data_IF_725709782327
#
_entry.id   IF_725709782327
#
_cell.length_a   1.000
_cell.length_b   1.000
_cell.length_c   1.000
_cell.angle_alpha   90.00
_cell.angle_beta   90.00
_cell.angle_gamma   90.00
#
_symmetry.space_group_name_H-M   'P 1'
#
loop_
_entity.id
_entity.type
_entity.pdbx_description
1 polymer ?
#
# COMPACT_ATOMS: atom_id res chain seq x y z
N UNK A 1 -3.39 -38.20 -31.51
CA UNK A 1 -4.33 -37.43 -30.64
C UNK A 1 -4.25 -37.53 -29.23
N UNK A 2 -2.98 -36.45 -28.34
CA UNK A 2 -2.63 -36.61 -27.27
C UNK A 2 -3.23 -35.70 -26.51
N UNK A 3 -4.96 -36.41 -26.06
CA UNK A 3 -5.60 -35.98 -25.52
C UNK A 3 -5.24 -34.67 -24.32
N UNK A 4 -5.66 -33.51 -23.77
CA UNK A 4 -5.12 -32.75 -23.04
C UNK A 4 -5.90 -33.08 -21.63
N UNK A 5 -5.29 -33.87 -21.27
CA UNK A 5 -5.55 -33.94 -19.43
C UNK A 5 -4.84 -33.33 -18.99
N UNK A 6 -5.46 -32.14 -18.11
CA UNK A 6 -5.00 -30.94 -16.99
C UNK A 6 -5.01 -31.89 -15.27
N UNK A 7 -3.73 -32.10 -15.47
CA UNK A 7 -2.83 -32.54 -14.28
C UNK A 7 -1.94 -32.18 -13.26
N UNK A 8 -2.64 -31.22 -12.67
CA UNK A 8 -1.54 -29.74 -12.34
C UNK A 8 -1.53 -30.57 -10.71
N UNK A 9 0.13 -29.97 -10.78
CA UNK A 9 0.82 -30.31 -9.59
C UNK A 9 1.50 -32.08 -9.61
N UNK A 10 1.52 -32.64 -11.10
CA UNK A 10 1.58 -33.94 -11.04
C UNK A 10 2.92 -34.24 -11.05
N UNK A 11 3.40 -35.27 -10.29
CA UNK A 11 5.02 -35.42 -10.42
C UNK A 11 5.15 -37.01 -10.45
N UNK A 12 6.36 -37.43 -11.22
CA UNK A 12 6.37 -38.88 -11.62
C UNK A 12 8.12 -39.21 -10.98
N UNK A 13 7.74 -40.27 -10.12
CA UNK A 13 9.12 -40.65 -9.67
C UNK A 13 8.84 -42.34 -10.13
N UNK A 14 10.41 -42.58 -11.05
CA UNK A 14 11.11 -43.82 -11.63
C UNK A 14 11.16 -44.99 -10.61
N UNK A 15 11.11 -46.20 -10.32
CA UNK A 15 11.38 -47.22 -9.81
C UNK A 15 12.62 -48.16 -10.70
N UNK A 16 13.70 -48.32 -9.54
CA UNK A 16 14.37 -49.46 -10.00
C UNK A 16 14.05 -50.88 -11.09
N UNK A 17 12.77 -50.80 -10.80
CA UNK A 17 12.11 -52.35 -11.11
C UNK A 17 10.52 -51.89 -11.02
N UNK A 18 9.67 -52.00 -11.81
CA UNK A 18 8.12 -51.78 -11.55
C UNK A 18 7.87 -50.60 -12.19
N UNK A 19 6.06 -50.39 -12.23
CA UNK A 19 5.81 -49.09 -12.39
C UNK A 19 5.93 -47.61 -11.95
N UNK A 20 6.28 -46.13 -12.50
CA UNK A 20 6.91 -45.14 -11.70
C UNK A 20 5.16 -45.20 -10.24
N UNK A 21 6.40 -44.49 -9.74
CA UNK A 21 5.43 -43.77 -8.62
C UNK A 21 4.75 -41.97 -8.80
N UNK A 22 3.77 -42.13 -8.69
CA UNK A 22 2.96 -40.97 -8.94
C UNK A 22 2.57 -40.10 -7.64
N UNK A 23 2.51 -38.89 -8.06
CA UNK A 23 3.16 -37.90 -6.50
C UNK A 23 2.33 -36.33 -7.20
N UNK A 24 0.90 -36.30 -6.74
CA UNK A 24 0.81 -34.50 -6.69
C UNK A 24 1.97 -33.98 -5.06
N UNK A 25 2.11 -32.39 -6.24
CA UNK A 25 2.73 -32.13 -5.44
C UNK A 25 2.36 -30.50 -5.12
N UNK A 26 2.34 -29.75 -3.64
CA UNK A 26 1.68 -28.60 -3.79
C UNK A 26 2.46 -27.65 -4.00
N UNK A 27 2.16 -26.24 -4.41
CA UNK A 27 2.62 -24.84 -4.89
C UNK A 27 3.57 -24.75 -3.69
N UNK A 28 4.86 -24.39 -3.80
CA UNK A 28 5.83 -23.91 -3.08
C UNK A 28 5.58 -22.86 -1.84
N UNK A 29 5.04 -21.72 -2.75
CA UNK A 29 4.79 -20.59 -2.31
C UNK A 29 3.69 -20.63 -1.05
N UNK A 30 2.65 -21.54 -1.37
CA UNK A 30 1.33 -21.91 -0.31
C UNK A 30 1.97 -22.87 0.46
N UNK A 31 3.05 -23.69 0.73
CA UNK A 31 3.61 -24.56 1.41
C UNK A 31 4.65 -23.84 2.45
N UNK A 32 5.09 -23.28 1.86
CA UNK A 32 6.09 -21.93 2.92
C UNK A 32 5.12 -21.09 3.63
N UNK A 33 3.59 -20.67 2.99
CA UNK A 33 2.93 -20.18 3.86
C UNK A 33 2.40 -21.00 4.90
N UNK A 34 1.97 -21.97 4.71
CA UNK A 34 2.07 -23.41 6.10
C UNK A 34 0.77 -24.02 5.63
N UNK A 35 0.62 -24.22 3.97
CA UNK A 35 -0.26 -25.37 3.73
C UNK A 35 -0.10 -26.74 3.79
N UNK A 36 -0.98 -27.77 4.12
CA UNK A 36 -0.68 -28.78 4.34
C UNK A 36 -1.63 -29.48 3.75
N UNK A 37 -1.73 -31.12 2.96
CA UNK A 37 -0.13 -31.72 2.49
C UNK A 37 0.66 -31.22 1.59
N UNK A 38 1.95 -31.06 1.68
CA UNK A 38 2.85 -30.77 0.77
C UNK A 38 2.87 -31.08 -0.62
N UNK A 39 3.14 -32.75 0.01
CA UNK A 39 3.21 -33.96 -1.05
C UNK A 39 2.14 -35.19 -0.69
N UNK A 40 1.22 -35.36 -1.75
CA UNK A 40 1.04 -36.87 -1.62
C UNK A 40 0.54 -37.77 -2.99
N UNK A 41 1.04 -39.05 -2.23
CA UNK A 41 1.42 -39.98 -3.05
C UNK A 41 0.24 -40.79 -3.72
N UNK A 42 -0.12 -40.58 -4.94
CA UNK A 42 -1.50 -41.38 -5.99
C UNK A 42 -1.58 -42.52 -5.94
N UNK A 43 -2.52 -43.88 -5.23
CA UNK A 43 -2.28 -44.98 -5.72
C UNK A 43 -3.06 -45.37 -6.83
N UNK A 44 -2.66 -44.89 -8.12
CA UNK A 44 -3.17 -45.10 -9.49
C UNK A 44 -1.54 -45.30 -10.14
N UNK A 45 -1.34 -46.29 -11.37
CA UNK A 45 -0.81 -46.19 -12.39
C UNK A 45 -1.14 -45.74 -13.50
N UNK A 46 -0.02 -45.42 -14.68
CA UNK A 46 -0.23 -44.84 -15.84
C UNK A 46 -0.67 -45.95 -16.92
N UNK A 47 0.07 -47.29 -16.63
CA UNK A 47 0.25 -48.03 -17.65
C UNK A 47 -1.49 -48.42 -17.80
N UNK A 48 -2.38 -48.50 -16.91
CA UNK A 48 -3.96 -48.89 -16.42
C UNK A 48 -4.54 -47.36 -17.16
N UNK A 49 -5.35 -47.46 -18.35
CA UNK A 49 -6.20 -46.66 -18.91
C UNK A 49 -7.42 -46.21 -18.32
N UNK A 50 -8.23 -47.05 -17.31
CA UNK A 50 -8.88 -46.73 -16.34
C UNK A 50 -8.54 -45.56 -15.16
N UNK A 51 -7.22 -45.66 -15.11
CA UNK A 51 -6.68 -44.96 -13.82
C UNK A 51 -6.55 -43.39 -14.05
N UNK A 52 -6.14 -43.13 -15.62
CA UNK A 52 -6.01 -41.72 -16.28
C UNK A 52 -6.61 -40.54 -15.97
N UNK A 53 -8.28 -40.69 -15.97
CA UNK A 53 -9.18 -40.47 -15.23
C UNK A 53 -8.86 -40.06 -13.83
N UNK A 54 -8.99 -41.24 -13.09
CA UNK A 54 -8.55 -41.04 -11.29
C UNK A 54 -7.70 -40.24 -10.87
N UNK A 55 -6.80 -39.84 -11.73
CA UNK A 55 -5.09 -39.14 -12.10
C UNK A 55 -5.42 -38.10 -12.19
N UNK A 56 -6.47 -37.62 -13.17
CA UNK A 56 -6.54 -36.33 -13.07
C UNK A 56 -7.66 -35.23 -12.87
N UNK A 57 -8.86 -36.28 -11.85
CA UNK A 57 -9.72 -35.77 -10.80
C UNK A 57 -9.03 -36.23 -9.80
N UNK A 58 -7.85 -36.87 -9.37
CA UNK A 58 -7.46 -36.56 -8.00
C UNK A 58 -6.40 -35.26 -7.82
N UNK A 59 -5.68 -35.06 -9.00
CA UNK A 59 -4.67 -33.53 -9.08
C UNK A 59 -5.56 -32.72 -8.94
N UNK A 60 -6.87 -32.61 -10.00
CA UNK A 60 -8.08 -30.90 -10.20
C UNK A 60 -8.42 -31.36 -8.82
N UNK A 61 -8.61 -32.30 -7.63
CA UNK A 61 -8.92 -31.62 -6.18
C UNK A 61 -7.98 -31.57 -5.41
N UNK A 62 -6.60 -32.12 -5.51
CA UNK A 62 -5.66 -31.34 -4.18
C UNK A 62 -5.36 -29.61 -4.88
N UNK A 63 -5.88 -29.52 -6.10
CA UNK A 63 -5.46 -28.36 -6.44
C UNK A 63 -6.52 -27.34 -5.94
N UNK A 64 -7.60 -27.88 -6.20
CA UNK A 64 -8.94 -26.76 -5.76
C UNK A 64 -8.63 -26.71 -4.13
N UNK A 65 -8.62 -27.71 -3.58
CA UNK A 65 -8.25 -27.65 -2.05
C UNK A 65 -7.16 -26.50 -1.41
N UNK A 66 -6.05 -26.87 -2.11
CA UNK A 66 -5.14 -25.95 -1.80
C UNK A 66 -5.04 -24.54 -2.37
N UNK A 67 -6.34 -24.16 -3.67
CA UNK A 67 -6.44 -22.91 -3.67
C UNK A 67 -7.56 -22.30 -3.16
N UNK A 68 -8.41 -23.03 -2.55
CA UNK A 68 -9.44 -22.44 -1.53
C UNK A 68 -9.29 -21.94 -0.30
N UNK A 69 -7.91 -23.23 0.53
CA UNK A 69 -7.03 -22.50 1.59
C UNK A 69 -6.48 -21.05 1.64
N UNK A 70 -6.01 -20.81 0.20
CA UNK A 70 -5.32 -19.76 -0.27
C UNK A 70 -6.28 -18.68 -0.46
N UNK A 71 -7.45 -19.06 -0.86
CA UNK A 71 -8.55 -17.99 -0.90
C UNK A 71 -8.99 -17.30 0.68
N UNK A 72 -9.21 -18.52 1.42
CA UNK A 72 -9.76 -17.76 2.63
C UNK A 72 -8.71 -17.28 3.55
N UNK A 73 -6.79 -17.55 3.16
CA UNK A 73 -6.24 -16.91 4.03
C UNK A 73 -5.74 -15.05 3.59
N UNK A 74 -6.18 -15.10 2.40
CA UNK A 74 -6.41 -14.07 1.54
C UNK A 74 -7.51 -13.10 2.47
N UNK A 75 -8.69 -14.01 2.16
CA UNK A 75 -9.91 -12.95 3.11
C UNK A 75 -9.50 -12.58 4.86
N UNK A 76 -8.98 -13.47 5.08
CA UNK A 76 -8.69 -13.36 6.81
C UNK A 76 -7.52 -11.84 6.86
N UNK A 77 -6.28 -12.27 5.36
CA UNK A 77 -5.03 -10.86 5.44
C UNK A 77 -6.39 -9.56 5.14
N UNK A 78 -7.44 -9.56 4.65
CA UNK A 78 -8.11 -8.33 3.61
C UNK A 78 -9.02 -8.32 4.98
N UNK A 79 -8.90 -8.55 5.69
CA UNK A 79 -10.08 -8.42 7.04
C UNK A 79 -9.38 -7.11 7.52
N UNK A 80 -9.76 -6.06 7.95
CA UNK A 80 -9.75 -5.23 8.03
C UNK A 80 -9.64 -5.18 10.04
N UNK A 81 -8.72 -4.76 10.33
CA UNK A 81 -8.29 -5.05 11.64
C UNK A 81 -8.61 -3.68 12.63
N UNK A 82 -9.25 -3.24 12.53
CA UNK A 82 -9.78 -1.41 13.35
C UNK A 82 -8.75 -0.75 13.35
N UNK A 83 -7.53 -0.58 12.88
CA UNK A 83 -6.39 -0.25 13.36
C UNK A 83 -6.41 0.86 12.54
N UNK A 84 -5.32 1.91 12.90
CA UNK A 84 -4.69 3.08 12.06
C UNK A 84 -3.91 2.48 10.68
N UNK A 85 -2.97 1.49 11.22
CA UNK A 85 -2.16 0.59 10.29
C UNK A 85 -3.19 0.09 9.26
N UNK A 86 -4.20 -0.70 9.70
CA UNK A 86 -5.23 -1.21 9.01
C UNK A 86 -5.69 0.00 7.79
N UNK A 87 -6.09 0.72 8.36
CA UNK A 87 -7.13 1.87 7.39
C UNK A 87 -6.15 3.01 6.62
N UNK A 88 -4.59 2.58 6.99
CA UNK A 88 -3.44 3.17 5.98
C UNK A 88 -3.61 2.15 4.66
N UNK A 89 -3.56 1.41 4.66
CA UNK A 89 -2.89 -0.39 4.13
C UNK A 89 -4.18 -0.07 3.09
N UNK A 90 -5.24 -0.28 3.36
CA UNK A 90 -6.06 -0.22 2.61
C UNK A 90 -6.78 0.85 1.76
N UNK A 91 -6.25 2.28 2.75
CA UNK A 91 -6.20 3.62 1.50
C UNK A 91 -5.10 3.55 0.75
N UNK A 92 -4.22 2.92 0.65
CA UNK A 92 -2.93 2.99 -0.42
C UNK A 92 -3.45 1.91 -1.60
N UNK A 93 -3.95 0.54 -1.19
CA UNK A 93 -3.90 -0.52 -1.72
C UNK A 93 -5.15 -0.84 -2.66
N UNK A 94 -6.48 0.01 -2.10
CA UNK A 94 -7.78 0.00 -2.57
C UNK A 94 -7.56 0.80 -3.76
N UNK A 95 -8.08 -0.03 -5.18
CA UNK A 95 -8.78 0.69 -5.99
C UNK A 95 -9.38 2.01 -6.56
N UNK A 96 -10.41 1.80 -5.26
CA UNK A 96 -11.19 2.96 -5.51
C UNK A 96 -10.99 4.16 -4.81
N UNK A 97 -9.61 3.51 -4.08
CA UNK A 97 -8.86 4.81 -3.05
C UNK A 97 -8.43 6.24 -3.77
N UNK A 98 -9.22 7.44 -3.40
CA UNK A 98 -8.53 8.51 -4.36
C UNK A 98 -6.70 8.24 -4.35
N UNK A 99 -5.99 7.94 -2.78
CA UNK A 99 -4.87 7.44 -3.29
C UNK A 99 -4.03 7.02 -4.48
N UNK A 100 -4.72 6.51 -5.20
CA UNK A 100 -4.59 5.50 -6.69
C UNK A 100 -4.78 6.59 -7.71
N UNK A 101 -5.43 7.73 -7.79
CA UNK A 101 -5.76 8.61 -8.20
C UNK A 101 -4.62 10.11 -8.12
N UNK A 102 -3.65 9.87 -7.30
CA UNK A 102 -2.74 10.88 -7.43
C UNK A 102 -2.11 11.34 -8.30
N UNK A 103 -1.52 12.19 -8.81
CA UNK A 103 0.27 12.40 -9.31
C UNK A 103 1.05 11.73 -8.91
N UNK A 104 2.43 11.25 -9.15
CA UNK A 104 3.08 10.63 -8.64
C UNK A 104 4.09 11.48 -7.34
N UNK A 105 4.07 12.80 -7.73
CA UNK A 105 4.75 13.50 -7.37
C UNK A 105 4.26 14.10 -5.50
N UNK A 106 2.38 13.91 -5.59
CA UNK A 106 1.62 14.43 -4.52
C UNK A 106 1.63 12.77 -3.59
N UNK A 107 1.58 11.65 -4.63
CA UNK A 107 1.66 10.23 -3.66
C UNK A 107 3.03 10.06 -3.10
N UNK A 108 4.23 10.37 -3.91
CA UNK A 108 5.39 10.29 -2.63
C UNK A 108 5.44 11.12 -1.40
N UNK A 109 4.84 12.85 -1.61
CA UNK A 109 4.55 12.88 -0.29
C UNK A 109 3.57 13.09 0.78
N UNK A 110 2.93 12.24 0.27
CA UNK A 110 1.14 11.62 0.83
C UNK A 110 2.52 9.73 1.40
N UNK A 111 2.66 9.37 0.99
CA UNK A 111 3.41 7.99 1.46
C UNK A 111 4.24 8.48 2.37
N UNK A 112 5.27 9.36 2.59
CA UNK A 112 6.23 10.05 3.29
C UNK A 112 5.10 10.24 4.57
N UNK A 113 4.09 11.25 4.58
CA UNK A 113 3.38 11.74 5.56
C UNK A 113 1.83 9.88 6.58
N UNK A 114 2.03 9.07 5.52
CA UNK A 114 1.12 7.71 6.31
C UNK A 114 2.12 7.15 6.47
N UNK A 115 3.96 6.85 6.06
CA UNK A 115 4.83 6.02 7.01
C UNK A 115 5.33 7.11 8.47
N UNK A 116 5.24 8.33 8.56
CA UNK A 116 5.08 8.99 9.59
C UNK A 116 3.82 8.85 11.01
N UNK A 117 2.77 8.80 10.16
CA UNK A 117 1.52 8.50 11.26
C UNK A 117 1.72 6.97 11.66
N UNK A 118 1.79 5.54 10.91
CA UNK A 118 2.03 4.50 10.68
C UNK A 118 2.86 4.26 12.08
N UNK A 119 4.50 4.66 11.79
CA UNK A 119 5.41 4.93 12.50
C UNK A 119 4.74 5.02 14.17
N UNK A 120 4.45 6.55 14.20
CA UNK A 120 3.80 6.88 15.24
C UNK A 120 2.41 6.06 16.35
N UNK A 121 1.70 5.91 15.66
CA UNK A 121 0.34 5.31 16.31
C UNK A 121 -0.66 4.66 15.86
N UNK A 122 0.08 4.09 14.67
CA UNK A 122 -0.22 2.41 13.47
C UNK A 122 -0.97 1.53 14.26
N UNK A 123 -0.50 1.10 15.42
CA UNK A 123 -1.07 -0.30 15.96
C UNK A 123 -2.16 0.66 16.67
N UNK A 124 -2.82 1.65 16.88
CA UNK A 124 -3.79 2.21 17.49
C UNK A 124 -5.30 2.23 16.87
N UNK A 125 -5.84 1.13 18.08
CA UNK A 125 -7.48 0.77 17.53
C UNK A 125 -7.63 1.80 17.05
N UNK A 126 -8.90 1.99 15.79
CA UNK A 126 -9.97 3.25 15.83
C UNK A 126 -10.87 3.55 17.03
N UNK A 127 -11.23 2.31 17.36
CA UNK A 127 -12.43 2.40 18.56
C UNK A 127 -12.15 2.68 19.67
N UNK A 128 -10.50 2.89 20.30
CA UNK A 128 -10.01 3.40 21.28
C UNK A 128 -10.22 5.04 20.69
N UNK A 129 -10.02 5.62 20.24
CA UNK A 129 -9.64 6.70 19.58
C UNK A 129 -10.78 7.88 20.29
N UNK A 130 -10.36 9.07 20.79
CA UNK A 130 -10.81 10.19 21.07
C UNK A 130 -10.04 11.50 20.52
N UNK A 131 -10.65 12.52 20.85
CA UNK A 131 -10.39 13.83 20.78
C UNK A 131 -8.89 14.23 20.78
N UNK A 132 -8.75 14.01 22.27
CA UNK A 132 -7.39 14.41 23.07
C UNK A 132 -6.27 13.51 22.28
N UNK A 133 -6.47 12.38 21.41
CA UNK A 133 -5.27 11.76 20.69
C UNK A 133 -4.75 12.62 19.64
N UNK A 134 -5.75 12.96 19.35
CA UNK A 134 -5.65 13.99 18.32
C UNK A 134 -5.00 15.42 18.26
N UNK A 135 -5.02 15.77 19.28
CA UNK A 135 -4.56 17.14 20.11
C UNK A 135 -3.10 16.55 20.57
N UNK A 136 -2.63 15.44 21.00
CA UNK A 136 -1.56 15.30 21.29
C UNK A 136 -0.76 15.05 20.45
N UNK A 137 -1.48 13.95 19.53
CA UNK A 137 -0.83 14.05 18.05
C UNK A 137 -0.03 15.15 17.37
N UNK A 138 -0.99 16.40 17.23
CA UNK A 138 -0.80 17.26 16.38
C UNK A 138 0.00 18.30 17.32
N UNK A 139 0.25 18.61 18.61
CA UNK A 139 1.20 18.99 19.43
C UNK A 139 2.56 18.32 19.63
N UNK A 140 2.77 17.06 19.21
CA UNK A 140 4.03 16.41 19.17
C UNK A 140 4.87 16.77 17.45
N UNK A 141 3.61 16.87 16.56
CA UNK A 141 4.31 16.83 15.16
C UNK A 141 4.72 18.45 14.96
N UNK A 142 3.96 19.68 16.09
CA UNK A 142 4.47 20.86 15.88
C UNK A 142 5.36 20.83 16.47
N UNK A 143 5.91 20.00 17.60
CA UNK A 143 7.00 20.74 18.10
C UNK A 143 8.53 20.61 16.79
N UNK A 144 9.49 21.71 17.49
CA UNK A 144 10.78 21.65 16.78
C UNK A 144 11.50 20.32 16.53
N UNK A 145 12.58 20.55 15.56
CA UNK A 145 13.56 19.62 15.53
C UNK A 145 14.48 19.40 16.42
N UNK A 146 15.20 20.80 16.97
CA UNK A 146 15.90 21.10 17.97
C UNK A 146 15.16 21.92 18.56
N UNK A 147 15.50 21.78 20.47
CA UNK A 147 14.94 22.49 20.94
C UNK A 147 15.24 23.94 21.05
N UNK A 148 14.14 25.15 21.15
CA UNK A 148 14.29 26.48 20.90
C UNK A 148 14.03 27.05 19.14
N UNK A 149 13.71 25.27 18.38
CA UNK A 149 13.45 25.72 16.98
C UNK A 149 12.21 25.97 16.71
N UNK A 150 12.10 26.45 14.97
CA UNK A 150 10.40 27.22 14.95
C UNK A 150 9.68 25.56 14.51
N UNK A 151 8.64 25.92 15.07
CA UNK A 151 7.29 24.92 15.43
C UNK A 151 6.99 25.04 14.00
N UNK A 152 6.48 23.20 14.29
CA UNK A 152 6.54 22.47 12.61
C UNK A 152 5.06 22.54 12.02
N UNK A 153 4.25 23.42 12.13
CA UNK A 153 2.37 23.59 12.28
C UNK A 153 2.44 22.80 10.89
N UNK A 154 2.91 23.23 10.02
CA UNK A 154 2.80 22.29 8.46
C UNK A 154 2.97 21.12 9.10
N UNK A 155 3.62 20.54 9.16
CA UNK A 155 3.47 19.33 9.33
C UNK A 155 2.73 18.63 10.24
N UNK A 156 2.31 19.32 11.43
CA UNK A 156 0.84 19.28 12.77
C UNK A 156 -0.43 19.18 11.56
N UNK A 157 -0.38 20.21 10.82
CA UNK A 157 -1.32 20.17 10.11
C UNK A 157 -1.68 19.15 8.97
N UNK A 158 -0.68 19.02 8.37
CA UNK A 158 -0.40 17.86 7.57
C UNK A 158 -0.91 16.17 7.54
N UNK A 159 -0.57 16.10 8.90
CA UNK A 159 -0.67 15.07 9.21
C UNK A 159 -2.61 14.81 9.77
N UNK A 160 -2.86 15.79 10.36
CA UNK A 160 -4.29 15.53 11.09
C UNK A 160 -4.77 16.04 9.53
N UNK A 161 -4.92 16.58 8.42
CA UNK A 161 -5.23 16.59 6.81
C UNK A 161 -5.64 15.43 6.27
N UNK A 162 -4.19 14.86 6.43
CA UNK A 162 -4.30 13.09 6.36
C UNK A 162 -4.91 12.18 6.73
N UNK A 163 -4.77 12.18 7.73
CA UNK A 163 -6.03 11.51 8.86
C UNK A 163 -7.32 11.57 8.31
N UNK A 164 -8.06 12.99 8.36
CA UNK A 164 -9.24 13.17 7.33
C UNK A 164 -9.69 12.94 6.21
N UNK A 165 -8.50 12.71 5.01
CA UNK A 165 -8.54 11.74 3.91
C UNK A 165 -8.88 10.32 4.29
N UNK A 166 -8.12 9.59 5.09
CA UNK A 166 -8.07 8.50 5.67
C UNK A 166 -9.62 8.01 6.02
N UNK A 167 -10.13 8.37 6.77
CA UNK A 167 -11.31 8.14 7.34
C UNK A 167 -12.23 8.73 6.34
N UNK A 168 -11.93 10.10 5.29
CA UNK A 168 -13.41 10.06 4.16
C UNK A 168 -13.39 8.52 3.42
N UNK A 169 -12.02 7.96 3.42
CA UNK A 169 -11.93 6.81 2.29
C UNK A 169 -12.67 5.44 3.48
N UNK A 170 -12.49 5.93 4.38
CA UNK A 170 -12.60 4.48 5.19
C UNK A 170 -14.28 4.65 5.47
N UNK A 171 -15.22 5.78 5.65
CA UNK A 171 -16.58 6.05 5.58
C UNK A 171 -17.13 5.73 3.91
N UNK A 172 -16.26 5.73 2.45
CA UNK A 172 -16.79 5.36 1.53
C UNK A 172 -16.52 3.85 0.95
N UNK A 173 -15.54 3.00 2.30
CA UNK A 173 -15.34 2.00 2.29
C UNK A 173 -16.01 1.03 3.06
N UNK A 174 -17.13 1.59 3.85
CA UNK A 174 -17.88 1.64 4.75
C UNK A 174 -17.21 0.48 6.45
N UNK A 175 -16.01 1.37 6.73
CA UNK A 175 -15.30 0.51 8.07
C UNK A 175 -15.70 0.99 8.67
N UNK A 176 -15.87 0.68 9.99
CA UNK A 176 -16.37 0.56 11.26
C UNK A 176 -15.56 1.91 11.75
N UNK A 177 -15.94 2.62 12.68
CA UNK A 177 -15.39 3.66 13.82
C UNK A 177 -15.07 4.99 12.90
N UNK A 178 -14.89 5.06 10.94
CA UNK A 178 -14.35 6.21 10.51
C UNK A 178 -15.31 7.54 10.11
N UNK A 179 -16.83 7.18 10.49
CA UNK A 179 -17.72 7.87 10.84
C UNK A 179 -17.98 8.92 11.76
N UNK A 180 -17.29 8.44 13.07
CA UNK A 180 -17.23 8.46 14.54
C UNK A 180 -16.53 9.31 14.13
N UNK A 181 -15.11 8.99 13.96
CA UNK A 181 -13.73 9.88 14.57
C UNK A 181 -13.61 10.97 13.60
N UNK A 182 -14.33 10.62 11.48
CA UNK A 182 -14.29 11.91 10.81
C UNK A 182 -15.27 12.93 11.30
N UNK A 183 -16.10 12.82 12.31
CA UNK A 183 -17.46 13.75 12.56
C UNK A 183 -16.50 14.40 13.79
N UNK A 184 -15.94 13.44 14.78
CA UNK A 184 -15.37 14.24 15.86
C UNK A 184 -13.68 15.33 15.27
N UNK A 185 -13.15 14.45 14.10
CA UNK A 185 -12.39 15.45 13.76
C UNK A 185 -12.74 16.75 13.26
N UNK A 186 -13.84 16.56 12.56
CA UNK A 186 -14.74 17.75 11.52
C UNK A 186 -15.19 19.08 12.24
N UNK A 187 -15.20 18.72 13.33
CA UNK A 187 -15.37 19.34 14.58
C UNK A 187 -14.22 20.16 15.07
N UNK A 188 -13.46 19.63 15.36
CA UNK A 188 -11.97 19.73 16.14
C UNK A 188 -11.49 20.96 15.27
N UNK A 189 -10.66 22.17 15.95
CA UNK A 189 -10.09 23.25 15.00
C UNK A 189 -8.57 22.70 15.56
N UNK A 190 -7.94 22.60 14.59
CA UNK A 190 -6.54 22.54 14.62
C UNK A 190 -5.38 24.50 13.85
N UNK A 191 -4.34 24.63 14.79
CA UNK A 191 -3.55 25.60 13.52
C UNK A 191 -3.27 25.49 12.62
N UNK A 192 -3.90 26.02 11.28
CA UNK A 192 -3.26 26.15 10.10
C UNK A 192 -1.90 26.73 9.44
N UNK A 193 -0.70 26.43 8.83
CA UNK A 193 0.43 27.23 8.45
C UNK A 193 0.08 28.41 7.88
N UNK A 194 0.66 29.32 8.45
CA UNK A 194 0.37 30.50 8.03
C UNK A 194 0.76 30.85 6.13
N UNK A 195 0.04 31.68 5.48
CA UNK A 195 0.27 31.30 3.90
C UNK A 195 1.91 32.03 3.83
N UNK A 196 2.07 31.81 2.91
CA UNK A 196 3.43 31.99 2.28
C UNK A 196 3.47 33.53 1.89
N UNK A 197 4.25 34.54 2.93
CA UNK A 197 4.25 36.46 2.47
C UNK A 197 4.94 36.31 1.08
N UNK A 198 6.09 35.61 1.18
CA UNK A 198 7.65 35.86 -0.08
C UNK A 198 6.91 35.76 -1.17
N UNK A 199 6.66 36.45 -2.27
CA UNK A 199 6.39 36.03 -3.70
C UNK A 199 7.88 36.29 -4.53
N UNK A 200 8.06 35.59 -5.71
CA UNK A 200 9.23 35.69 -6.27
C UNK A 200 9.42 37.45 -7.20
N UNK A 201 10.44 37.85 -6.39
CA UNK A 201 10.52 39.40 -7.20
C UNK A 201 11.61 38.73 -7.84
N UNK A 202 11.54 39.92 -9.50
CA UNK A 202 13.08 39.70 -10.16
C UNK A 202 14.17 39.77 -9.28
N UNK A 203 14.60 40.76 -8.55
CA UNK A 203 15.87 40.69 -7.70
C UNK A 203 15.95 39.52 -7.08
N UNK A 204 14.96 38.08 -6.62
CA UNK A 204 15.34 37.41 -5.89
C UNK A 204 15.82 36.39 -7.60
N UNK A 205 15.50 35.94 -8.28
CA UNK A 205 15.67 35.43 -9.38
C UNK A 205 16.79 35.79 -9.95
N UNK A 206 17.54 36.91 -10.17
CA UNK A 206 18.62 37.52 -10.41
C UNK A 206 19.61 37.28 -9.50
N UNK A 207 19.58 36.90 -8.50
CA UNK A 207 20.31 36.51 -7.20
C UNK A 207 20.62 35.06 -7.17
N UNK A 208 19.45 34.25 -7.62
CA UNK A 208 19.51 32.97 -7.62
C UNK A 208 19.97 32.30 -9.25
N UNK A 209 19.85 33.04 -9.99
CA UNK A 209 20.73 32.65 -11.64
C UNK A 209 21.78 33.02 -11.13
N UNK A 210 22.55 33.94 -10.43
CA UNK A 210 24.06 34.44 -10.01
C UNK A 210 24.45 33.44 -9.19
N UNK A 211 24.01 32.76 -8.27
CA UNK A 211 24.59 31.70 -7.45
C UNK A 211 23.89 30.47 -8.16
N UNK A 212 23.37 30.15 -9.29
CA UNK A 212 23.50 29.00 -9.88
C UNK A 212 24.48 28.68 -10.56
N UNK A 213 24.76 29.60 -11.54
CA UNK A 213 26.33 29.82 -11.86
C UNK A 213 27.66 29.92 -11.57
N UNK A 214 27.79 30.59 -10.10
CA UNK A 214 28.68 30.05 -9.13
C UNK A 214 28.90 28.34 -9.21
N UNK A 215 27.73 28.15 -8.73
CA UNK A 215 27.81 26.49 -8.14
C UNK A 215 27.58 25.36 -9.17
N UNK A 216 28.04 25.54 -10.48
CA UNK A 216 27.90 25.18 -11.67
C UNK A 216 26.79 24.14 -12.29
N UNK A 217 25.79 24.70 -11.66
CA UNK A 217 24.17 24.23 -11.77
C UNK A 217 23.87 25.51 -12.77
N UNK A 218 24.06 24.84 -13.55
CA UNK A 218 23.06 26.04 -15.07
C UNK A 218 21.73 25.52 -15.03
N UNK A 219 21.51 24.18 -15.04
CA UNK A 219 20.14 23.57 -14.74
C UNK A 219 19.41 24.54 -14.02
N UNK A 220 19.50 24.48 -12.97
CA UNK A 220 18.73 25.40 -12.31
C UNK A 220 18.25 26.76 -12.25
N UNK A 221 19.08 27.47 -12.97
CA UNK A 221 19.40 28.54 -13.32
C UNK A 221 18.58 28.71 -14.72
N UNK A 222 17.63 28.20 -15.67
CA UNK A 222 17.24 27.99 -16.56
C UNK A 222 16.20 28.11 -16.26
N UNK A 223 15.13 28.71 -16.32
CA UNK A 223 13.92 29.10 -16.26
C UNK A 223 12.97 28.80 -17.42
N UNK A 224 12.61 27.64 -17.77
CA UNK A 224 11.67 27.35 -18.95
C UNK A 224 10.49 27.94 -19.30
N UNK A 225 9.94 28.59 -17.76
CA UNK A 225 8.65 29.45 -17.48
C UNK A 225 8.80 30.74 -17.76
N UNK A 226 9.64 31.68 -18.24
CA UNK A 226 10.00 32.65 -18.72
C UNK A 226 9.70 32.65 -20.37
N UNK A 227 8.71 31.96 -21.11
CA UNK A 227 8.70 31.98 -22.46
C UNK A 227 7.21 32.94 -22.43
N UNK A 228 6.36 33.44 -21.68
CA UNK A 228 5.08 34.00 -21.83
C UNK A 228 5.32 35.38 -22.22
N UNK A 229 6.10 35.70 -22.08
CA UNK A 229 6.67 37.58 -21.48
C UNK A 229 7.27 38.20 -22.84
N UNK A 230 7.78 37.42 -24.27
CA UNK A 230 8.65 37.70 -25.58
C UNK A 230 7.14 37.46 -26.36
N UNK A 231 5.90 36.93 -25.93
CA UNK A 231 5.01 37.21 -27.26
C UNK A 231 3.64 37.63 -27.20
N UNK A 232 3.58 39.10 -26.42
CA UNK A 232 2.71 39.93 -26.45
C UNK A 232 3.04 41.31 -26.83
N UNK A 233 4.69 41.25 -27.49
CA UNK A 233 5.08 42.88 -28.39
C UNK A 233 5.23 42.48 -29.80
N UNK A 234 4.17 41.92 -30.28
CA UNK A 234 4.01 42.25 -31.77
C UNK A 234 2.77 42.46 -32.18
#
# INVERSE_FOLDING_TARGET
>A
MPSDFNEPGLKRRKRKSGPDILYWVARADLVKAGYRPETVRLPYTEDDESHRNLISAACMRFQAEMLEWSSGRKRELNRFDGTILGLSRRYQTDEASPFKRLKHSTRQKDTYTLALIEKAFGTRSLAALKIDDFYRWYGAAKKPREAGGQERVRRAYGIIKKLREMLAFGIMAELPECKRLYDVLHHARFSQPARRRVSMELSHAEAFIAKAIEMGRLSLGRGDDLRIWDSQQG
#
